data_IF_366704957285
#
_entry.id   IF_366704957285
#
_cell.length_a   1.000
_cell.length_b   1.000
_cell.length_c   1.000
_cell.angle_alpha   90.00
_cell.angle_beta   90.00
_cell.angle_gamma   90.00
#
_symmetry.space_group_name_H-M   'P 1'
#
loop_
_entity.id
_entity.type
_entity.pdbx_description
1 polymer ?
#
# COMPACT_ATOMS: atom_id res chain seq x y z
N UNK A 1 -4.70 18.37 -15.57
CA UNK A 1 -3.55 18.02 -14.47
C UNK A 1 -3.91 17.14 -13.31
N UNK A 2 -4.99 17.18 -12.75
CA UNK A 2 -5.25 16.55 -11.63
C UNK A 2 -5.83 14.62 -11.98
N UNK A 3 -7.00 14.44 -13.44
CA UNK A 3 -7.29 13.85 -14.17
C UNK A 3 -6.06 12.96 -14.58
N UNK A 4 -4.98 13.41 -14.65
CA UNK A 4 -3.59 12.63 -15.17
C UNK A 4 -3.28 12.35 -13.99
N UNK A 5 -2.69 12.61 -13.10
CA UNK A 5 -2.27 12.45 -11.61
C UNK A 5 -3.07 11.29 -11.27
N UNK A 6 -4.40 11.35 -11.43
CA UNK A 6 -5.39 10.02 -10.96
C UNK A 6 -5.14 8.56 -11.72
N UNK A 7 -5.03 8.75 -13.25
CA UNK A 7 -4.72 7.62 -13.84
C UNK A 7 -3.62 7.15 -13.75
N UNK A 8 -2.44 8.24 -13.30
CA UNK A 8 -1.15 7.83 -12.90
C UNK A 8 -0.83 7.04 -12.06
N UNK A 9 -1.70 7.62 -10.75
CA UNK A 9 -1.85 7.36 -9.46
C UNK A 9 -2.34 5.52 -9.47
N UNK A 10 -3.56 5.49 -10.12
CA UNK A 10 -3.85 4.26 -10.59
C UNK A 10 -3.42 3.24 -11.23
N UNK A 11 -2.53 3.40 -12.17
CA UNK A 11 -1.95 2.62 -12.96
C UNK A 11 -0.63 1.97 -11.65
N UNK A 12 0.01 3.09 -10.91
CA UNK A 12 1.29 2.49 -10.04
C UNK A 12 0.62 1.62 -9.15
N UNK A 13 -0.71 2.04 -8.96
CA UNK A 13 -1.11 0.91 -7.90
C UNK A 13 -1.56 -0.33 -8.46
N UNK A 14 -1.93 0.04 -9.32
CA UNK A 14 -2.38 -1.75 -10.93
C UNK A 14 -1.35 -2.40 -10.43
N UNK A 15 0.06 -1.71 -10.94
CA UNK A 15 1.45 -2.26 -11.15
C UNK A 15 1.92 -3.19 -9.49
N UNK A 16 1.42 -2.83 -8.94
CA UNK A 16 2.03 -2.56 -7.25
C UNK A 16 1.75 -4.16 -6.68
N UNK A 17 -0.28 -4.39 -7.02
CA UNK A 17 -0.94 -5.03 -6.10
C UNK A 17 -1.03 -6.30 -7.56
N UNK A 18 -1.21 -6.03 -8.53
CA UNK A 18 -1.52 -7.03 -9.42
C UNK A 18 -0.37 -9.02 -9.61
N UNK A 19 0.67 -8.16 -8.95
CA UNK A 19 1.65 -8.98 -8.28
C UNK A 19 0.97 -10.44 -7.60
N UNK A 20 0.09 -9.93 -6.60
CA UNK A 20 -0.46 -10.82 -5.23
C UNK A 20 -1.75 -12.24 -5.81
N UNK A 21 -1.93 -11.60 -7.63
CA UNK A 21 -2.92 -12.62 -8.37
C UNK A 21 -1.37 -13.62 -9.23
N UNK A 22 -0.32 -12.63 -9.38
CA UNK A 22 0.61 -13.73 -10.25
C UNK A 22 1.61 -15.01 -9.50
N UNK A 23 1.44 -14.89 -8.01
CA UNK A 23 2.28 -15.29 -7.31
C UNK A 23 2.54 -16.97 -7.40
N UNK A 24 1.51 -17.32 -7.60
CA UNK A 24 1.38 -18.77 -7.79
C UNK A 24 1.75 -19.27 -8.93
N UNK A 25 1.35 -18.68 -10.05
CA UNK A 25 2.03 -19.02 -11.69
C UNK A 25 3.46 -18.75 -11.12
N UNK A 26 4.00 -17.47 -10.74
CA UNK A 26 5.31 -17.23 -11.04
C UNK A 26 6.08 -18.14 -9.92
N UNK A 27 5.67 -18.34 -8.73
CA UNK A 27 6.31 -19.62 -8.01
C UNK A 27 6.33 -20.92 -9.06
N UNK A 28 5.72 -21.49 -9.63
CA UNK A 28 5.17 -22.76 -10.49
C UNK A 28 6.40 -22.22 -11.79
N UNK A 29 6.00 -21.49 -12.12
CA UNK A 29 7.04 -21.46 -13.35
C UNK A 29 8.46 -21.29 -13.04
N UNK A 30 9.19 -20.27 -12.16
CA UNK A 30 10.49 -20.27 -11.92
C UNK A 30 11.06 -20.94 -10.43
N UNK A 31 10.10 -21.88 -10.52
CA UNK A 31 10.29 -23.02 -8.53
C UNK A 31 10.85 -22.00 -7.57
N UNK A 32 10.21 -20.99 -7.26
CA UNK A 32 10.39 -19.86 -6.23
C UNK A 32 9.80 -20.58 -4.74
N UNK A 33 9.94 -20.53 -3.78
CA UNK A 33 9.54 -20.55 -2.44
C UNK A 33 8.81 -19.35 -2.03
N UNK A 34 7.44 -19.80 -1.10
CA UNK A 34 6.95 -18.45 -0.90
C UNK A 34 7.69 -17.48 0.22
N UNK A 35 8.76 -17.89 0.82
CA UNK A 35 9.85 -16.53 1.21
C UNK A 35 10.26 -15.87 -0.01
N UNK A 36 10.53 -16.15 -1.36
CA UNK A 36 11.13 -15.75 -2.07
C UNK A 36 10.13 -15.17 -2.84
N UNK A 37 8.95 -15.10 -3.30
CA UNK A 37 7.57 -14.62 -3.61
C UNK A 37 7.54 -14.06 -2.58
N UNK A 38 7.61 -13.55 -1.45
CA UNK A 38 7.34 -12.80 -0.43
C UNK A 38 8.15 -11.44 -0.18
N UNK A 39 9.05 -11.76 -0.26
CA UNK A 39 10.52 -11.08 -0.34
C UNK A 39 10.41 -9.95 -1.54
N UNK A 40 10.35 -10.65 -2.97
CA UNK A 40 9.66 -9.95 -4.42
C UNK A 40 8.66 -9.15 -3.80
N UNK A 41 7.32 -9.36 -3.78
CA UNK A 41 6.86 -8.74 -3.61
C UNK A 41 6.20 -7.30 -2.44
N UNK A 42 6.79 -7.80 -1.43
CA UNK A 42 7.25 -6.89 -0.14
C UNK A 42 8.64 -6.27 0.12
N UNK A 43 9.19 -6.74 0.25
CA UNK A 43 10.43 -6.31 0.76
C UNK A 43 11.20 -5.80 -0.07
N UNK A 44 11.45 -6.30 -1.34
CA UNK A 44 11.98 -5.61 -2.36
C UNK A 44 11.82 -4.20 -2.84
N UNK A 45 10.53 -4.05 -3.09
CA UNK A 45 9.92 -2.79 -3.32
C UNK A 45 9.89 -2.17 -2.03
N UNK A 46 9.68 -2.30 -0.74
CA UNK A 46 9.51 -1.34 0.27
C UNK A 46 10.37 -0.54 0.81
N UNK A 47 11.71 -1.84 0.72
CA UNK A 47 12.69 -0.94 0.93
C UNK A 47 13.86 -0.02 0.37
N UNK A 48 13.64 -0.01 -0.97
CA UNK A 48 13.94 0.78 -2.41
C UNK A 48 12.88 2.15 -2.51
N UNK A 49 11.73 1.82 -2.27
CA UNK A 49 10.53 3.04 -2.25
C UNK A 49 10.87 3.88 -1.37
N UNK A 50 10.94 3.25 0.02
CA UNK A 50 11.29 4.33 1.14
C UNK A 50 12.21 5.19 1.19
N UNK A 51 13.73 4.55 1.01
CA UNK A 51 14.74 5.58 0.51
C UNK A 51 14.83 6.08 -0.69
N UNK A 52 14.56 5.80 -1.97
CA UNK A 52 14.48 7.01 -2.92
C UNK A 52 13.54 7.57 -2.81
N UNK A 53 12.46 7.32 -2.06
CA UNK A 53 11.43 8.98 -1.87
C UNK A 53 12.26 9.88 -1.51
N UNK A 54 13.10 10.23 -0.90
CA UNK A 54 13.87 10.92 -0.04
C UNK A 54 14.98 12.01 -1.32
N UNK A 55 15.46 11.32 -2.30
CA UNK A 55 16.22 12.00 -3.03
C UNK A 55 15.19 12.21 -4.13
N UNK A 56 14.33 11.69 -4.40
CA UNK A 56 13.01 12.22 -5.50
C UNK A 56 12.44 13.57 -5.25
N UNK A 57 12.27 13.47 -3.60
CA UNK A 57 11.89 14.46 -3.15
C UNK A 57 12.75 15.50 -3.86
N UNK A 58 13.61 15.54 -2.86
CA UNK A 58 15.24 17.20 -3.41
C UNK A 58 14.95 16.87 -5.02
N UNK A 59 15.44 15.84 -5.84
CA UNK A 59 15.21 16.41 -7.13
C UNK A 59 14.09 16.92 -7.99
N UNK A 60 12.70 16.85 -7.80
CA UNK A 60 11.37 17.73 -7.77
C UNK A 60 11.94 19.16 -7.58
N UNK A 61 12.89 19.34 -6.60
CA UNK A 61 13.14 20.64 -6.28
C UNK A 61 13.90 21.53 -6.95
N UNK A 62 14.43 20.97 -7.81
CA UNK A 62 15.94 21.36 -8.49
C UNK A 62 15.96 21.13 -10.20
N UNK A 63 14.27 19.85 -10.82
CA UNK A 63 14.51 19.93 -12.09
C UNK A 63 12.67 20.46 -12.12
N UNK A 64 12.08 20.27 -13.24
CA UNK A 64 10.79 20.22 -13.72
C UNK A 64 10.20 18.98 -13.15
N UNK A 65 8.98 19.21 -11.93
CA UNK A 65 8.32 17.91 -11.42
C UNK A 65 7.76 16.84 -12.15
N UNK A 66 7.40 17.66 -13.58
CA UNK A 66 6.64 16.77 -14.53
C UNK A 66 7.64 16.42 -15.40
N UNK A 67 8.84 16.07 -15.27
CA UNK A 67 9.82 15.37 -15.91
C UNK A 67 10.18 14.27 -15.15
N UNK A 68 10.12 14.78 -13.52
CA UNK A 68 10.43 13.73 -12.47
C UNK A 68 9.77 12.80 -12.99
N UNK A 69 8.63 12.59 -12.68
CA UNK A 69 7.27 11.99 -12.74
C UNK A 69 7.17 10.97 -13.63
N UNK A 70 7.66 12.06 -14.90
CA UNK A 70 7.92 11.07 -16.68
C UNK A 70 8.75 9.94 -16.65
N UNK A 71 9.91 10.74 -15.71
CA UNK A 71 11.45 9.68 -15.85
C UNK A 71 11.14 8.29 -14.81
N UNK A 72 10.21 8.92 -13.71
CA UNK A 72 9.37 7.71 -12.97
C UNK A 72 8.96 6.75 -13.14
N UNK A 73 7.50 7.22 -14.82
CA UNK A 73 6.48 6.31 -15.02
C UNK A 73 7.17 5.51 -15.94
N UNK A 74 8.52 5.96 -16.72
CA UNK A 74 9.34 5.06 -17.47
C UNK A 74 10.33 4.46 -16.95
N UNK A 75 10.96 4.30 -15.84
CA UNK A 75 11.97 3.45 -14.92
C UNK A 75 10.70 2.61 -14.68
N UNK A 76 9.43 2.56 -14.02
CA UNK A 76 8.66 1.51 -13.61
C UNK A 76 8.13 0.71 -14.16
N UNK A 77 7.34 1.37 -15.62
CA UNK A 77 7.22 0.30 -16.32
C UNK A 77 8.25 -0.54 -17.43
N UNK A 78 9.02 0.14 -17.70
CA UNK A 78 10.34 -0.84 -18.32
C UNK A 78 10.70 -1.83 -17.13
N UNK A 79 10.66 -1.53 -15.77
CA UNK A 79 10.71 -2.58 -14.62
C UNK A 79 9.92 -3.44 -14.57
N UNK A 80 8.71 -3.10 -15.11
CA UNK A 80 7.53 -4.14 -14.97
C UNK A 80 7.50 -5.09 -16.04
N UNK A 81 7.97 -4.43 -17.08
CA UNK A 81 8.27 -5.47 -18.15
C UNK A 81 9.42 -5.92 -18.09
N UNK A 82 10.24 -5.94 -17.64
CA UNK A 82 11.87 -6.97 -17.05
C UNK A 82 10.75 -8.06 -16.35
N UNK A 83 10.30 -7.45 -15.40
CA UNK A 83 9.78 -8.51 -14.30
C UNK A 83 8.82 -9.54 -15.04
N UNK A 84 8.07 -9.53 -16.27
CA UNK A 84 8.09 -10.55 -17.19
C UNK A 84 8.60 -11.36 -17.89
N UNK A 85 9.61 -10.95 -17.85
CA UNK A 85 10.77 -11.16 -18.65
C UNK A 85 12.18 -11.94 -17.54
N UNK A 86 11.77 -11.82 -16.38
CA UNK A 86 12.75 -12.86 -15.35
C UNK A 86 12.74 -14.21 -15.52
N UNK A 87 14.02 -14.65 -15.16
CA UNK A 87 13.97 -15.55 -15.02
C UNK A 87 14.78 -16.73 -14.04
N UNK A 88 14.47 -16.18 -13.06
CA UNK A 88 14.34 -16.73 -11.40
C UNK A 88 14.47 -15.44 -10.80
N UNK A 89 14.52 -15.95 -9.39
CA UNK A 89 14.39 -14.92 -8.17
C UNK A 89 15.28 -13.24 -8.39
N UNK A 90 16.60 -13.42 -8.44
CA UNK A 90 17.89 -12.31 -8.95
C UNK A 90 17.10 -11.74 -9.91
N UNK A 91 16.90 -11.93 -10.85
CA UNK A 91 16.05 -10.65 -12.19
C UNK A 91 14.95 -10.08 -11.66
N UNK A 92 13.91 -11.21 -10.95
CA UNK A 92 12.74 -10.69 -10.90
C UNK A 92 12.99 -9.42 -9.32
N UNK A 93 13.75 -10.35 -8.16
CA UNK A 93 13.73 -9.11 -7.38
C UNK A 93 14.93 -7.68 -7.60
N UNK A 94 15.64 -7.87 -8.77
CA UNK A 94 16.10 -6.53 -9.29
C UNK A 94 15.23 -5.84 -9.93
N UNK A 95 14.46 -6.74 -10.81
CA UNK A 95 13.48 -5.87 -11.01
C UNK A 95 12.19 -4.87 -10.38
N UNK A 96 11.84 -5.73 -9.59
CA UNK A 96 10.88 -5.21 -8.54
C UNK A 96 11.84 -4.13 -7.68
N UNK A 97 13.17 -4.17 -7.35
CA UNK A 97 13.47 -2.42 -6.71
C UNK A 97 13.44 -1.45 -8.00
N UNK A 98 13.79 -1.37 -9.38
CA UNK A 98 13.71 -0.72 -10.47
C UNK A 98 12.32 0.06 -10.12
N UNK A 99 10.99 -0.64 -10.13
CA UNK A 99 9.99 -0.81 -10.00
C UNK A 99 9.79 0.13 -8.93
N UNK A 100 10.20 -0.25 -7.38
CA UNK A 100 10.20 0.88 -6.35
C UNK A 100 10.91 1.86 -6.37
N UNK A 101 11.62 2.06 -7.08
CA UNK A 101 12.64 2.95 -7.74
C UNK A 101 11.63 4.67 -8.42
N UNK A 102 11.16 3.51 -9.15
CA UNK A 102 10.30 4.42 -10.41
C UNK A 102 9.22 5.18 -9.65
N UNK A 103 8.83 4.14 -8.92
CA UNK A 103 7.26 4.52 -8.23
C UNK A 103 7.75 6.10 -7.31
N UNK A 104 8.65 5.75 -6.59
CA UNK A 104 9.14 6.67 -5.62
C UNK A 104 8.80 8.10 -6.17
N UNK A 105 9.16 8.11 -7.18
CA UNK A 105 9.43 10.09 -7.98
C UNK A 105 8.00 10.47 -7.88
N UNK A 106 6.90 9.48 -7.93
CA UNK A 106 5.49 10.03 -8.22
C UNK A 106 4.86 10.99 -6.97
N UNK A 107 4.77 10.32 -6.29
CA UNK A 107 4.27 11.04 -5.08
C UNK A 107 4.75 12.70 -4.22
N UNK A 108 5.85 12.13 -4.20
CA UNK A 108 6.23 14.08 -3.63
C UNK A 108 5.92 14.90 -4.81
N UNK A 109 6.45 14.31 -6.22
CA UNK A 109 6.08 15.46 -7.10
C UNK A 109 4.96 15.76 -7.24
N UNK A 110 3.75 15.32 -7.61
CA UNK A 110 2.62 15.19 -7.78
C UNK A 110 2.04 16.42 -6.81
N UNK A 111 2.13 15.90 -5.29
CA UNK A 111 1.70 17.03 -4.16
C UNK A 111 2.67 17.89 -4.27
N UNK A 112 4.07 18.43 -4.68
CA UNK A 112 4.37 19.37 -5.23
C UNK A 112 3.55 20.17 -5.78
N UNK A 113 3.38 19.58 -6.68
CA UNK A 113 2.80 20.40 -8.40
C UNK A 113 1.29 20.80 -7.60
N UNK A 114 0.35 19.32 -7.17
CA UNK A 114 -1.10 19.94 -6.68
C UNK A 114 -0.67 21.27 -5.32
N UNK A 115 0.02 21.04 -4.89
CA UNK A 115 0.12 22.72 -4.24
C UNK A 115 1.06 23.88 -4.43
N UNK A 116 1.19 23.76 -5.54
CA UNK A 116 1.45 25.36 -6.58
C UNK A 116 0.46 25.73 -7.43
N UNK A 117 -0.27 24.28 -7.83
CA UNK A 117 -1.57 25.01 -9.05
C UNK A 117 -2.59 25.17 -7.94
N UNK A 118 -2.84 24.91 -7.36
CA UNK A 118 -4.66 24.60 -6.60
C UNK A 118 -4.54 25.59 -5.04
N UNK A 119 -5.50 26.94 -4.86
CA UNK A 119 -5.18 27.47 -3.75
C UNK A 119 -5.54 26.63 -2.51
N UNK A 120 -5.04 27.27 -1.51
CA UNK A 120 -4.94 26.48 -0.12
C UNK A 120 -6.64 25.42 -0.03
N UNK A 121 -7.69 26.36 -0.07
CA UNK A 121 -8.90 25.73 0.21
C UNK A 121 -9.33 25.15 -1.16
N UNK A 122 -8.81 24.06 -1.93
CA UNK A 122 -9.17 23.21 -2.92
C UNK A 122 -8.18 22.30 -3.09
N UNK A 123 -7.00 22.25 -2.35
CA UNK A 123 -5.61 21.40 -2.02
C UNK A 123 -6.39 20.17 -1.50
N UNK A 124 -6.94 20.06 -0.63
CA UNK A 124 -7.44 18.68 -0.05
C UNK A 124 -8.59 17.91 -1.12
N UNK A 125 -9.28 18.74 -1.60
CA UNK A 125 -10.17 18.03 -2.74
C UNK A 125 -9.03 17.22 -3.89
N UNK A 126 -8.00 18.14 -4.21
CA UNK A 126 -6.85 17.88 -5.43
C UNK A 126 -6.40 16.52 -4.73
N UNK A 127 -5.95 16.37 -3.33
CA UNK A 127 -5.13 15.15 -2.70
C UNK A 127 -6.17 14.20 -2.92
N UNK A 128 -7.32 14.77 -2.50
CA UNK A 128 -8.86 13.48 -2.19
C UNK A 128 -9.05 12.94 -3.74
N UNK A 129 -8.76 13.40 -4.72
CA UNK A 129 -8.63 12.63 -6.04
C UNK A 129 -7.76 11.88 -6.11
N UNK A 130 -6.82 12.16 -5.74
CA UNK A 130 -5.33 11.60 -6.29
C UNK A 130 -5.47 10.36 -5.64
N UNK A 131 -5.69 10.41 -4.09
CA UNK A 131 -6.07 9.11 -3.00
C UNK A 131 -6.96 7.87 -3.57
N UNK A 132 -8.15 8.65 -4.47
CA UNK A 132 -9.48 7.83 -4.96
C UNK A 132 -8.70 7.50 -5.79
N UNK A 133 -7.90 7.90 -6.87
CA UNK A 133 -6.74 7.32 -7.99
C UNK A 133 -6.35 6.01 -7.37
N UNK A 134 -5.29 5.76 -6.20
CA UNK A 134 -5.09 5.05 -5.81
C UNK A 134 -5.73 3.49 -4.89
N UNK A 135 -6.68 4.16 -4.50
CA UNK A 135 -7.52 3.00 -4.02
C UNK A 135 -8.33 2.42 -5.53
N UNK A 136 -8.86 3.04 -6.69
CA UNK A 136 -9.10 2.52 -8.00
C UNK A 136 -8.07 1.60 -8.56
N UNK A 137 -7.06 2.14 -8.32
CA UNK A 137 -6.08 1.33 -8.74
C UNK A 137 -5.91 -0.17 -8.28
N UNK A 138 -6.08 -0.01 -6.65
CA UNK A 138 -5.93 -1.16 -5.76
C UNK A 138 -6.74 -2.63 -6.31
N UNK A 139 -8.24 -1.99 -6.28
CA UNK A 139 -9.70 -2.81 -7.00
C UNK A 139 -8.84 -2.92 -8.58
N UNK A 140 -8.66 -2.35 -9.54
CA UNK A 140 -8.39 -2.64 -10.62
C UNK A 140 -6.99 -3.38 -10.81
N UNK A 141 -6.44 -3.55 -10.26
CA UNK A 141 -5.28 -4.68 -10.15
C UNK A 141 -5.61 -6.15 -10.37
N UNK A 142 -6.84 -6.35 -8.94
CA UNK A 142 -7.46 -7.63 -8.86
C UNK A 142 -8.56 -8.35 -9.80
N UNK A 143 -9.15 -6.77 -10.61
CA UNK A 143 -10.11 -7.25 -11.23
C UNK A 143 -9.31 -7.45 -12.37
N UNK A 144 -8.92 -6.30 -13.43
CA UNK A 144 -7.82 -6.66 -14.45
C UNK A 144 -6.94 -7.43 -14.82
N UNK A 145 -6.40 -7.67 -13.54
CA UNK A 145 -4.76 -8.66 -13.59
C UNK A 145 -5.75 -9.92 -13.67
N UNK A 146 -6.64 -10.67 -13.05
CA UNK A 146 -7.41 -11.68 -13.20
C UNK A 146 -8.21 -12.10 -14.05
N UNK A 147 -8.64 -11.11 -14.89
CA UNK A 147 -9.31 -11.10 -15.70
C UNK A 147 -8.00 -10.98 -16.94
N UNK A 148 -6.96 -10.40 -16.87
CA UNK A 148 -6.21 -10.65 -18.42
C UNK A 148 -5.19 -12.64 -18.33
N UNK A 149 -5.04 -12.33 -16.71
CA UNK A 149 -4.65 -14.23 -16.72
C UNK A 149 -5.25 -15.32 -17.31
N UNK A 150 -6.36 -14.90 -17.01
CA UNK A 150 -7.42 -15.74 -17.79
C UNK A 150 -7.50 -15.98 -19.19
N UNK A 151 -7.13 -14.71 -19.90
CA UNK A 151 -7.28 -13.89 -21.22
C UNK A 151 -6.04 -14.93 -21.35
N UNK A 152 -5.06 -14.48 -20.92
CA UNK A 152 -3.48 -15.02 -21.62
C UNK A 152 -3.82 -16.57 -21.35
N UNK A 153 -3.89 -17.21 -20.43
CA UNK A 153 -4.23 -18.65 -20.40
C UNK A 153 -5.12 -19.35 -21.29
N UNK A 154 -6.74 -18.53 -21.79
CA UNK A 154 -7.00 -19.25 -23.04
C UNK A 154 -7.26 -19.27 -24.41
N UNK A 155 -5.22 -18.68 -24.77
CA UNK A 155 -4.59 -18.11 -25.82
C UNK A 155 -5.32 -16.83 -26.72
N UNK A 156 -5.76 -16.06 -26.00
CA UNK A 156 -6.17 -15.07 -26.88
C UNK A 156 -4.81 -13.64 -27.64
N UNK A 157 -3.83 -14.37 -26.76
CA UNK A 157 -2.34 -13.85 -27.19
C UNK A 157 -1.62 -14.58 -28.26
N UNK A 158 -2.03 -15.97 -28.27
CA UNK A 158 -1.73 -16.92 -29.19
C UNK A 158 -0.75 -16.51 -30.84
N UNK A 159 -1.81 -15.60 -31.51
CA UNK A 159 -1.42 -14.65 -32.55
C UNK A 159 -0.21 -13.88 -32.72
N UNK A 160 0.02 -13.21 -31.49
CA UNK A 160 1.12 -11.74 -31.18
C UNK A 160 2.05 -12.52 -31.46
N UNK A 161 3.35 -12.18 -32.24
CA UNK A 161 4.47 -12.10 -32.27
C UNK A 161 5.31 -11.76 -31.08
N UNK A 162 6.04 -13.08 -29.86
CA UNK A 162 6.27 -12.70 -28.89
C UNK A 162 5.49 -12.81 -27.69
N UNK A 163 4.17 -12.23 -27.68
CA UNK A 163 3.41 -12.51 -26.62
C UNK A 163 2.99 -13.87 -26.32
N UNK A 164 2.33 -14.82 -27.65
CA UNK A 164 1.69 -15.75 -27.59
C UNK A 164 2.95 -17.24 -27.57
N UNK A 165 4.37 -16.87 -27.20
CA UNK A 165 5.09 -17.67 -26.49
C UNK A 165 5.28 -17.27 -25.35
N UNK A 166 4.75 -16.67 -24.31
CA UNK A 166 5.25 -16.10 -23.16
C UNK A 166 4.18 -16.94 -22.20
N UNK A 167 4.53 -17.39 -21.20
CA UNK A 167 3.74 -17.89 -20.10
C UNK A 167 2.68 -16.75 -19.42
N UNK A 168 1.34 -16.80 -19.42
CA UNK A 168 0.18 -16.43 -19.43
C UNK A 168 0.81 -15.14 -18.25
N UNK A 169 1.36 -15.35 -16.92
CA UNK A 169 1.53 -14.47 -16.38
C UNK A 169 2.74 -13.62 -16.85
N UNK A 170 3.69 -14.01 -17.57
CA UNK A 170 4.73 -13.09 -17.88
C UNK A 170 3.66 -12.18 -19.23
N UNK A 171 3.16 -12.69 -19.80
CA UNK A 171 2.25 -11.99 -21.13
C UNK A 171 1.85 -10.60 -20.64
N UNK A 172 0.71 -10.57 -18.99
CA UNK A 172 0.42 -9.67 -17.84
C UNK A 172 1.02 -8.59 -17.79
N UNK A 173 2.47 -9.23 -17.12
CA UNK A 173 3.33 -8.24 -16.77
C UNK A 173 3.91 -7.06 -17.58
N UNK A 174 4.00 -7.72 -19.13
CA UNK A 174 4.72 -7.18 -20.13
C UNK A 174 3.92 -6.35 -20.83
N UNK A 175 2.26 -6.63 -21.20
CA UNK A 175 1.16 -5.65 -21.49
C UNK A 175 1.42 -4.77 -20.18
N UNK A 176 1.26 -4.49 -19.02
CA UNK A 176 0.81 -3.75 -17.81
C UNK A 176 2.07 -3.12 -18.40
N UNK A 177 3.57 -3.15 -18.50
CA UNK A 177 4.30 -2.64 -18.27
C UNK A 177 4.58 -1.91 -19.87
N UNK A 178 4.32 -2.28 -20.76
CA UNK A 178 3.50 -0.97 -22.34
C UNK A 178 2.56 -0.38 -22.17
N UNK A 179 1.51 -0.58 -21.18
CA UNK A 179 0.24 -0.01 -21.23
C UNK A 179 0.82 1.17 -19.55
N UNK A 180 1.62 0.95 -19.16
CA UNK A 180 2.32 1.81 -18.31
C UNK A 180 2.93 3.23 -18.93
N UNK A 181 3.29 3.06 -19.93
CA UNK A 181 3.95 4.03 -21.02
C UNK A 181 2.79 5.08 -21.60
N UNK A 182 1.57 4.84 -21.35
CA UNK A 182 0.86 5.51 -21.78
C UNK A 182 0.25 6.86 -21.38
N UNK A 183 0.34 6.30 -20.16
CA UNK A 183 0.34 7.84 -19.35
C UNK A 183 1.00 8.98 -19.68
N UNK A 184 2.48 8.79 -20.24
CA UNK A 184 3.60 9.53 -20.64
C UNK A 184 3.20 10.48 -21.75
N UNK A 185 2.44 10.05 -22.50
CA UNK A 185 1.96 11.70 -23.40
C UNK A 185 0.83 12.10 -22.90
N UNK A 186 -0.05 12.15 -22.01
CA UNK A 186 -0.91 12.57 -20.80
C UNK A 186 -0.20 13.62 -19.88
N UNK A 187 1.16 13.20 -19.64
CA UNK A 187 1.87 13.93 -18.78
C UNK A 187 2.96 14.84 -19.60
N UNK A 188 2.65 14.53 -21.22
CA UNK A 188 3.50 15.85 -21.45
C UNK A 188 2.44 16.61 -21.70
N UNK A 189 1.35 16.91 -21.93
CA UNK A 189 0.37 17.93 -22.00
C UNK A 189 0.35 19.02 -20.92
N UNK A 190 0.63 18.20 -19.55
CA UNK A 190 0.39 18.63 -18.23
C UNK A 190 1.65 19.94 -18.16
N UNK A 191 1.45 20.98 -17.85
CA UNK A 191 2.05 22.13 -18.03
C UNK A 191 2.70 21.98 -16.55
N UNK A 192 3.99 22.44 -16.09
CA UNK A 192 4.37 22.64 -15.33
C UNK A 192 4.11 24.17 -14.50
N UNK A 193 3.46 23.78 -13.04
CA UNK A 193 2.98 25.33 -12.29
C UNK A 193 4.05 26.08 -11.72
N UNK A 194 4.47 26.97 -12.37
CA UNK A 194 5.36 28.29 -11.62
C UNK A 194 5.30 28.13 -10.05
N UNK A 195 6.46 27.69 -9.52
CA UNK A 195 7.01 27.35 -8.15
C UNK A 195 6.77 28.77 -7.05
N UNK A 196 5.85 29.20 -6.40
CA UNK A 196 5.33 29.92 -5.81
C UNK A 196 6.67 30.52 -5.19
N UNK A 197 6.91 31.67 -6.05
CA UNK A 197 7.78 32.71 -5.35
C UNK A 197 7.36 33.21 -3.95
N UNK A 198 7.83 33.03 -2.99
CA UNK A 198 7.87 33.77 -1.60
C UNK A 198 7.27 33.14 -0.86
N UNK A 199 7.30 31.76 -0.79
CA UNK A 199 7.30 30.69 0.88
C UNK A 199 8.63 30.80 1.44
N UNK A 200 8.71 30.94 2.31
CA UNK A 200 9.56 30.99 3.16
C UNK A 200 9.83 29.84 2.94
N UNK A 201 11.10 29.37 3.08
CA UNK A 201 11.20 28.00 2.94
C UNK A 201 11.44 27.77 4.36
N UNK A 202 10.72 26.30 4.68
CA UNK A 202 10.63 26.29 6.34
C UNK A 202 12.02 26.40 6.39
N UNK A 203 12.52 27.31 7.64
CA UNK A 203 13.40 27.28 8.51
C UNK A 203 13.85 25.85 8.32
N UNK A 204 14.40 24.59 7.82
CA UNK A 204 14.91 23.27 8.09
C UNK A 204 15.46 23.46 9.75
N UNK A 205 14.59 22.64 10.17
CA UNK A 205 14.30 22.44 11.71
C UNK A 205 15.81 21.39 12.06
N UNK A 206 16.76 21.90 12.62
CA UNK A 206 17.96 21.47 13.07
C UNK A 206 17.35 20.10 13.58
N UNK A 207 18.18 19.25 12.73
CA UNK A 207 18.26 17.39 12.88
C UNK A 207 18.40 16.94 14.44
N UNK A 208 18.76 17.87 15.38
CA UNK A 208 19.08 17.87 17.03
C UNK A 208 17.32 18.20 17.62
N UNK A 209 17.26 19.00 16.91
CA UNK A 209 15.54 19.29 17.43
C UNK A 209 14.39 18.82 16.79
N UNK A 210 14.49 17.99 15.89
CA UNK A 210 13.63 16.97 15.57
C UNK A 210 13.98 15.73 16.77
N UNK A 211 14.94 15.28 16.33
CA UNK A 211 15.30 14.04 17.50
C UNK A 211 15.28 14.63 19.02
N UNK A 212 14.89 15.95 19.56
CA UNK A 212 14.39 16.00 21.16
C UNK A 212 12.93 15.92 20.74
N UNK A 213 12.01 16.53 19.97
CA UNK A 213 10.85 16.83 19.91
C UNK A 213 10.34 15.21 19.54
N UNK A 214 10.93 14.29 18.87
CA UNK A 214 10.22 12.87 19.14
C UNK A 214 10.76 11.87 20.54
N UNK A 215 11.95 12.69 20.96
CA UNK A 215 12.19 12.06 22.19
C UNK A 215 11.10 12.33 23.71
N UNK A 216 10.68 14.03 23.14
CA UNK A 216 9.53 14.52 24.33
C UNK A 216 8.58 13.77 24.07
N UNK A 217 7.77 13.35 23.12
CA UNK A 217 6.73 12.67 22.78
C UNK A 217 6.92 11.32 23.02
N UNK A 218 7.84 10.37 22.72
CA UNK A 218 7.80 8.91 22.29
C UNK A 218 6.95 8.20 22.86
N UNK A 219 6.93 7.94 24.08
CA UNK A 219 6.04 7.42 25.26
C UNK A 219 4.42 7.44 24.26
N UNK A 220 4.20 8.33 23.55
CA UNK A 220 2.77 8.45 22.38
C UNK A 220 3.44 7.99 21.21
N UNK A 221 4.20 8.74 20.90
CA UNK A 221 4.31 8.41 19.35
C UNK A 221 4.59 6.78 19.06
N UNK A 222 5.81 6.36 19.34
CA UNK A 222 5.71 5.10 19.02
C UNK A 222 5.00 3.91 19.47
N UNK A 223 4.09 4.18 20.60
CA UNK A 223 2.88 2.96 20.27
C UNK A 223 2.33 3.27 18.96
N UNK A 224 2.18 4.55 18.85
CA UNK A 224 1.34 4.73 17.80
C UNK A 224 2.09 4.24 16.59
N UNK A 225 2.91 4.74 15.82
CA UNK A 225 3.39 4.61 14.87
C UNK A 225 3.33 3.14 14.82
N UNK A 226 4.00 2.39 15.95
CA UNK A 226 3.68 0.51 15.46
C UNK A 226 2.69 0.30 15.60
N UNK A 227 1.24 0.51 16.15
CA UNK A 227 0.34 0.31 16.23
C UNK A 227 0.01 0.56 14.23
N UNK A 228 -0.29 1.39 13.67
CA UNK A 228 -0.80 1.85 12.73
C UNK A 228 0.17 0.41 11.76
N UNK A 229 1.66 0.58 11.87
CA UNK A 229 1.90 -0.08 11.23
C UNK A 229 2.03 -1.61 10.96
N UNK A 230 1.37 -2.05 12.20
CA UNK A 230 0.89 -3.39 12.32
C UNK A 230 -0.04 -3.99 11.91
N UNK A 231 -1.43 -2.78 12.09
CA UNK A 231 -2.11 -2.83 11.10
C UNK A 231 -1.85 -2.74 9.48
N UNK A 232 -1.04 -2.50 8.70
CA UNK A 232 -0.62 -2.00 8.26
C UNK A 232 0.06 -3.83 7.29
N UNK A 233 0.47 -4.14 8.00
CA UNK A 233 1.40 -5.63 7.75
C UNK A 233 0.26 -6.59 8.00
N UNK A 234 -0.54 -6.90 8.48
CA UNK A 234 -1.81 -7.56 8.93
C UNK A 234 -2.75 -7.05 7.48
N UNK A 235 -2.80 -6.08 7.20
CA UNK A 235 -3.58 -5.76 5.70
C UNK A 235 -2.86 -6.24 4.21
N UNK A 236 -1.67 -5.94 4.65
CA UNK A 236 -0.41 -6.31 3.38
C UNK A 236 -0.16 -8.08 3.38
N UNK A 237 -0.06 -8.94 4.70
CA UNK A 237 -0.56 -10.14 4.73
C UNK A 237 -1.59 -10.60 4.08
N UNK A 238 -2.87 -9.87 4.14
CA UNK A 238 -4.06 -11.05 3.92
C UNK A 238 -4.40 -10.03 2.36
N UNK A 239 -4.06 -9.06 2.04
CA UNK A 239 -4.44 -8.51 0.60
C UNK A 239 -3.47 -9.59 -0.33
N UNK A 240 -2.22 -9.64 -0.20
CA UNK A 240 -1.12 -10.20 -0.60
C UNK A 240 -1.43 -11.19 -0.95
N UNK A 241 -1.89 -12.24 -0.04
CA UNK A 241 -1.50 -13.86 0.17
C UNK A 241 -2.94 -14.44 0.03
N UNK A 242 -4.15 -13.42 0.44
CA UNK A 242 -5.35 -14.17 -0.15
C UNK A 242 -5.91 -14.78 -1.51
N UNK A 243 -5.22 -13.84 -2.54
CA UNK A 243 -5.71 -14.62 -3.77
C UNK A 243 -4.89 -15.84 -3.94
N UNK A 244 -3.77 -15.88 -3.29
CA UNK A 244 -2.82 -17.46 -3.30
C UNK A 244 -3.27 -18.53 -2.77
N UNK A 245 -4.07 -17.93 -1.40
CA UNK A 245 -4.83 -19.23 -0.47
C UNK A 245 -5.79 -19.36 -1.78
N UNK A 246 -6.90 -18.28 -2.05
CA UNK A 246 -8.45 -19.03 -3.00
C UNK A 246 -7.74 -20.11 -3.84
N UNK A 247 -6.70 -20.03 -4.68
CA UNK A 247 -6.07 -20.54 -5.81
C UNK A 247 -5.58 -21.79 -5.44
N UNK A 248 -4.79 -21.97 -4.07
CA UNK A 248 -4.43 -23.32 -3.78
C UNK A 248 -5.32 -24.09 -3.06
N UNK A 249 -5.80 -23.26 -2.26
CA UNK A 249 -6.77 -24.27 -1.08
C UNK A 249 -8.56 -24.47 -2.24
N UNK A 250 -8.64 -23.77 -2.89
CA UNK A 250 -10.03 -24.10 -3.06
C UNK A 250 -10.18 -24.31 -5.20
N UNK A 251 -8.82 -23.59 -5.57
CA UNK A 251 -8.58 -24.16 -7.15
C UNK A 251 -9.36 -22.60 -7.85
N UNK A 252 -9.39 -21.65 -7.27
CA UNK A 252 -10.00 -20.41 -8.01
C UNK A 252 -8.99 -20.37 -9.09
N UNK A 253 -9.62 -19.83 -10.13
CA UNK A 253 -9.11 -19.14 -11.57
C UNK A 253 -9.05 -17.21 -11.13
N UNK A 254 -7.48 -16.69 -11.90
CA UNK A 254 -7.37 -15.67 -11.59
C UNK A 254 -8.91 -14.79 -11.85
N UNK A 255 -9.87 -15.23 -13.01
CA UNK A 255 -11.12 -14.68 -13.14
C UNK A 255 -12.21 -14.60 -11.96
N UNK A 256 -11.90 -15.70 -11.37
CA UNK A 256 -13.08 -16.28 -10.59
C UNK A 256 -12.05 -15.13 -9.10
N UNK A 257 -11.03 -15.27 -8.89
CA UNK A 257 -9.98 -14.38 -7.63
C UNK A 257 -11.09 -13.29 -8.08
N UNK A 258 -10.48 -12.55 -9.40
CA UNK A 258 -11.24 -11.15 -9.65
C UNK A 258 -12.62 -10.95 -9.66
N UNK A 259 -13.30 -11.23 -9.86
CA UNK A 259 -14.75 -11.48 -9.68
C UNK A 259 -15.26 -11.22 -7.85
N UNK A 260 -14.83 -12.40 -7.52
CA UNK A 260 -14.93 -11.88 -5.99
C UNK A 260 -14.16 -11.34 -4.93
N UNK A 261 -12.64 -11.18 -4.78
CA UNK A 261 -11.82 -10.33 -3.95
C UNK A 261 -12.13 -8.53 -4.72
N UNK A 262 -12.00 -8.71 -5.87
CA UNK A 262 -11.92 -7.13 -6.64
C UNK A 262 -12.86 -6.15 -6.45
N UNK A 263 -14.11 -6.61 -6.52
CA UNK A 263 -15.34 -5.69 -5.58
C UNK A 263 -15.57 -5.73 -4.33
N UNK A 264 -14.88 -6.91 -3.54
CA UNK A 264 -15.16 -6.57 -1.57
C UNK A 264 -13.81 -5.22 -1.79
N UNK A 265 -12.70 -5.85 -2.00
CA UNK A 265 -11.56 -4.98 -2.16
C UNK A 265 -11.70 -3.43 -2.24
N UNK A 266 -12.57 -3.09 -3.45
CA UNK A 266 -13.12 -1.69 -3.94
C UNK A 266 -14.12 -1.20 -3.08
N UNK A 267 -14.94 -2.37 -2.90
CA UNK A 267 -16.01 -1.46 -2.32
C UNK A 267 -16.27 -1.20 -0.77
N UNK A 268 -15.58 -2.35 0.18
CA UNK A 268 -15.60 -2.52 1.31
C UNK A 268 -14.25 -1.75 1.77
N UNK A 269 -13.20 -1.56 1.00
CA UNK A 269 -12.05 -0.89 2.01
C UNK A 269 -12.23 0.75 1.07
N UNK A 270 -13.33 1.21 0.36
CA UNK A 270 -13.96 2.68 0.64
C UNK A 270 -14.74 2.88 1.31
N UNK A 271 -15.58 2.32 1.64
CA UNK A 271 -16.54 2.12 2.67
C UNK A 271 -16.05 2.61 4.03
N UNK A 272 -15.17 1.65 4.04
CA UNK A 272 -14.28 1.48 5.64
C UNK A 272 -13.72 2.46 5.90
N UNK A 273 -12.89 3.32 4.40
CA UNK A 273 -11.55 4.67 4.58
C UNK A 273 -13.09 5.79 5.03
N UNK A 274 -14.07 6.10 4.57
CA UNK A 274 -14.75 7.07 4.14
C UNK A 274 -16.01 7.02 5.68
N UNK A 275 -16.07 5.57 6.39
CA UNK A 275 -16.63 5.88 7.57
C UNK A 275 -15.70 6.31 8.72
N UNK A 276 -14.45 5.03 8.05
CA UNK A 276 -13.62 5.76 9.59
C UNK A 276 -13.08 7.04 9.65
N UNK A 277 -13.14 8.09 7.99
CA UNK A 277 -13.10 9.18 8.27
C UNK A 277 -14.18 10.22 9.00
N UNK A 278 -15.21 9.80 8.51
CA UNK A 278 -16.82 10.48 9.38
C UNK A 278 -16.97 9.87 10.42
N UNK A 279 -16.61 9.01 11.01
CA UNK A 279 -16.44 8.68 12.59
C UNK A 279 -15.81 9.41 13.64
N UNK A 280 -14.44 9.07 13.15
CA UNK A 280 -13.42 10.22 13.57
C UNK A 280 -13.80 11.60 13.65
N UNK A 281 -14.05 12.11 12.75
CA UNK A 281 -14.62 13.51 12.74
C UNK A 281 -15.97 13.91 13.74
N UNK A 282 -16.59 12.76 13.67
CA UNK A 282 -17.98 12.99 14.58
C UNK A 282 -17.54 13.13 15.90
N UNK A 283 -16.91 12.10 16.44
CA UNK A 283 -15.82 11.65 17.80
C UNK A 283 -15.29 12.49 17.90
N UNK A 284 -13.98 13.15 17.54
CA UNK A 284 -13.29 13.90 17.49
C UNK A 284 -13.84 15.20 18.35
N UNK A 285 -14.51 15.68 17.92
CA UNK A 285 -15.83 16.66 17.74
C UNK A 285 -16.07 16.88 19.03
N UNK A 286 -16.51 15.42 20.04
CA UNK A 286 -16.88 15.44 21.01
C UNK A 286 -15.72 15.18 22.40
N UNK A 287 -15.02 14.55 22.19
CA UNK A 287 -13.95 13.76 22.92
C UNK A 287 -12.64 13.68 22.69
N UNK A 288 -11.97 14.03 21.86
CA UNK A 288 -10.73 14.86 20.99
C UNK A 288 -10.08 13.53 20.91
N UNK A 289 -8.70 13.02 20.62
CA UNK A 289 -8.04 12.15 20.18
C UNK A 289 -8.03 10.70 21.28
N UNK A 290 -8.34 10.85 22.16
CA UNK A 290 -8.45 10.02 23.49
C UNK A 290 -10.38 9.26 22.49
N UNK A 291 -11.01 9.52 21.91
CA UNK A 291 -12.54 8.92 21.98
C UNK A 291 -11.86 8.47 20.18
N UNK A 292 -11.46 9.21 19.29
CA UNK A 292 -10.23 8.44 18.18
C UNK A 292 -10.38 7.28 18.37
N UNK A 293 -9.25 7.11 19.44
CA UNK A 293 -8.40 5.89 19.70
C UNK A 293 -9.72 4.80 20.04
N UNK A 294 -10.45 5.19 20.63
CA UNK A 294 -11.47 3.91 21.57
C UNK A 294 -12.34 3.46 20.07
N UNK A 295 -12.44 4.50 19.07
CA UNK A 295 -13.03 3.78 18.19
C UNK A 295 -11.98 3.05 17.14
N UNK A 296 -10.75 3.55 16.92
CA UNK A 296 -9.52 2.50 16.03
C UNK A 296 -9.90 1.04 17.23
N UNK A 297 -9.64 1.31 18.32
CA UNK A 297 -9.35 0.20 19.13
C UNK A 297 -11.07 -1.28 18.89
N UNK A 298 -11.98 -0.36 19.06
CA UNK A 298 -13.40 -1.25 18.30
C UNK A 298 -13.19 -1.55 16.89
N UNK A 299 -12.98 -1.07 16.32
CA UNK A 299 -12.97 -0.99 15.13
C UNK A 299 -11.99 -2.52 14.52
N UNK A 300 -10.32 -2.45 15.50
CA UNK A 300 -10.06 -3.80 15.57
C UNK A 300 -10.16 -4.74 16.10
N UNK A 301 -10.98 -4.69 17.42
CA UNK A 301 -12.18 -5.92 17.95
C UNK A 301 -13.04 -6.41 17.11
N UNK A 302 -13.80 -5.78 16.68
CA UNK A 302 -14.79 -6.03 15.48
C UNK A 302 -13.90 -7.14 13.91
N UNK A 303 -12.69 -6.40 13.42
CA UNK A 303 -12.13 -7.59 12.79
C UNK A 303 -11.26 -8.13 13.15
N UNK A 304 -11.04 -8.75 14.79
CA UNK A 304 -10.37 -10.00 14.64
C UNK A 304 -10.88 -11.46 14.70
N UNK A 305 -12.31 -11.32 14.12
CA UNK A 305 -12.44 -12.56 13.51
C UNK A 305 -12.10 -12.68 12.25
N UNK A 306 -11.60 -11.64 11.49
CA UNK A 306 -11.12 -11.47 10.45
C UNK A 306 -9.54 -12.53 10.02
N UNK A 307 -9.23 -12.10 11.13
CA UNK A 307 -7.75 -12.71 11.34
C UNK A 307 -7.73 -14.25 11.52
N UNK A 308 -8.68 -14.75 11.77
CA UNK A 308 -9.21 -16.41 11.58
C UNK A 308 -9.47 -16.66 10.10
N UNK A 309 -9.29 -16.14 9.33
CA UNK A 309 -9.67 -16.29 7.80
C UNK A 309 -8.68 -17.70 7.45
N UNK A 310 -7.48 -18.50 7.77
CA UNK A 310 -6.90 -19.47 7.61
C UNK A 310 -7.40 -20.88 8.25
N UNK A 311 -8.53 -20.32 9.17
CA UNK A 311 -9.31 -21.63 9.92
C UNK A 311 -10.09 -21.82 9.03
N UNK A 312 -10.94 -21.04 7.90
CA UNK A 312 -12.21 -21.24 7.03
C UNK A 312 -11.60 -22.48 5.94
N UNK A 313 -12.26 -23.74 6.14
CA UNK A 313 -12.61 -24.52 5.31
C UNK A 313 -13.31 -24.67 3.86
N UNK A 314 -14.19 -23.25 3.97
CA UNK A 314 -15.21 -22.32 2.65
C UNK A 314 -14.89 -21.02 2.09
N UNK A 315 -14.39 -21.17 0.86
CA UNK A 315 -14.47 -20.15 0.37
C UNK A 315 -14.92 -18.95 0.39
N UNK A 316 -16.24 -18.81 0.50
CA UNK A 316 -17.40 -17.72 1.16
C UNK A 316 -16.91 -17.26 2.08
N UNK A 317 -16.55 -17.89 3.12
CA UNK A 317 -16.37 -17.97 4.40
C UNK A 317 -15.08 -16.77 4.48
N UNK A 318 -14.01 -17.25 3.79
CA UNK A 318 -12.57 -17.02 3.48
C UNK A 318 -13.20 -15.17 3.13
N UNK A 319 -13.80 -15.06 2.12
CA UNK A 319 -13.78 -13.76 1.26
C UNK A 319 -14.96 -12.64 2.45
N UNK A 320 -15.66 -13.36 2.96
CA UNK A 320 -16.21 -12.70 4.36
C UNK A 320 -15.45 -12.44 5.40
N UNK A 321 -14.70 -12.72 5.69
CA UNK A 321 -13.34 -12.66 6.94
C UNK A 321 -12.24 -11.91 6.42
N UNK A 322 -12.00 -11.72 5.04
CA UNK A 322 -11.02 -10.57 4.16
C UNK A 322 -12.03 -9.64 4.13
N UNK A 323 -13.00 -9.46 3.59
CA UNK A 323 -13.82 -7.97 3.55
C UNK A 323 -13.86 -7.78 5.05
N UNK A 324 -14.37 -8.11 6.07
CA UNK A 324 -14.75 -7.72 7.82
C UNK A 324 -13.31 -7.21 7.91
N UNK A 325 -12.06 -7.83 8.02
CA UNK A 325 -10.78 -7.18 7.83
C UNK A 325 -10.38 -6.12 7.48
N UNK A 326 -10.99 -6.10 6.30
CA UNK A 326 -10.55 -4.45 5.42
C UNK A 326 -11.40 -3.51 6.06
N UNK A 327 -12.56 -4.01 6.53
CA UNK A 327 -13.36 -2.73 6.62
C UNK A 327 -12.76 -2.55 8.04
N UNK A 328 -12.76 -3.24 8.83
CA UNK A 328 -12.09 -2.50 9.83
C UNK A 328 -10.88 -2.06 10.11
N UNK A 329 -9.47 -2.64 9.55
CA UNK A 329 -8.15 -2.02 9.52
C UNK A 329 -8.71 -0.90 8.60
N UNK A 330 -9.33 -0.32 7.66
CA UNK A 330 -9.62 0.82 7.44
C UNK A 330 -9.74 1.22 7.86
N UNK A 331 -10.79 1.39 8.78
CA UNK A 331 -11.40 2.41 10.02
C UNK A 331 -10.24 2.49 10.62
N UNK A 332 -9.57 1.56 11.52
CA UNK A 332 -8.77 1.59 12.66
C UNK A 332 -7.30 2.17 12.02
N UNK A 333 -6.65 2.32 10.87
CA UNK A 333 -5.93 2.72 10.34
C UNK A 333 -5.98 4.69 9.38
N UNK A 334 -7.14 4.73 9.01
CA UNK A 334 -7.73 6.13 9.19
C UNK A 334 -7.99 6.99 10.44
N UNK A 335 -8.17 6.55 11.70
CA UNK A 335 -8.29 6.95 12.72
C UNK A 335 -7.02 7.49 13.42
N UNK A 336 -6.02 6.25 13.61
CA UNK A 336 -4.97 6.09 13.85
C UNK A 336 -4.16 6.99 13.28
N UNK A 337 -3.98 7.12 12.05
CA UNK A 337 -3.31 7.91 10.81
C UNK A 337 -3.82 9.41 11.47
N UNK A 338 -5.32 9.72 11.87
CA UNK A 338 -5.64 10.90 12.39
C UNK A 338 -5.06 11.29 13.43
N UNK A 339 -5.27 10.44 14.39
CA UNK A 339 -4.65 10.93 15.96
C UNK A 339 -3.19 11.02 15.49
N UNK A 340 -2.33 10.30 15.30
CA UNK A 340 -1.01 10.68 14.74
C UNK A 340 -0.64 12.00 14.35
N UNK A 341 -1.31 12.07 13.40
CA UNK A 341 -0.90 13.91 12.93
C UNK A 341 -1.50 14.44 13.39
N UNK A 342 -2.96 14.76 14.39
CA UNK A 342 -3.16 15.67 15.68
C UNK A 342 -1.93 15.35 16.77
N UNK A 343 -1.21 14.42 17.09
CA UNK A 343 -0.20 14.41 18.07
C UNK A 343 1.17 15.01 18.03
N UNK A 344 1.35 14.51 16.78
CA UNK A 344 2.77 15.49 16.20
C UNK A 344 2.89 16.51 16.18
N UNK A 345 3.63 17.52 16.92
CA UNK A 345 4.31 18.51 17.02
C UNK A 345 4.26 19.12 15.79
N UNK A 346 3.87 20.80 15.69
CA UNK A 346 3.97 21.45 14.35
C UNK A 346 5.17 21.64 13.68
N UNK A 347 6.31 21.69 14.70
CA UNK A 347 7.47 22.07 14.40
C UNK A 347 8.04 21.09 13.35
N UNK A 348 7.83 19.82 13.88
CA UNK A 348 8.29 18.39 12.82
C UNK A 348 7.36 17.70 12.32
N UNK A 349 6.24 18.16 11.75
CA UNK A 349 4.68 17.75 11.12
C UNK A 349 5.36 16.87 9.79
N UNK A 350 6.05 17.64 8.89
CA UNK A 350 6.24 17.25 7.85
C UNK A 350 7.27 16.13 7.98
N UNK A 351 8.40 15.95 8.96
CA UNK A 351 8.93 14.55 9.28
C UNK A 351 8.28 13.10 9.97
N UNK A 352 7.07 13.62 10.47
CA UNK A 352 6.59 12.72 11.22
C UNK A 352 5.06 12.09 9.97
N UNK A 353 5.03 13.24 9.62
CA UNK A 353 4.48 12.29 7.53
C UNK A 353 5.15 11.21 7.21
N UNK A 354 6.39 11.63 7.13
CA UNK A 354 7.23 10.50 6.46
C UNK A 354 7.68 9.85 7.21
N UNK A 355 7.63 9.76 7.94
CA UNK A 355 7.77 8.62 9.38
C UNK A 355 6.70 7.50 9.23
N UNK A 356 5.75 8.19 9.00
CA UNK A 356 3.84 7.09 8.93
C UNK A 356 4.32 6.43 8.03
N UNK A 357 4.01 6.90 6.84
CA UNK A 357 4.82 6.44 5.42
C UNK A 357 5.89 5.81 5.32
N UNK A 358 7.06 5.80 6.20
CA UNK A 358 7.93 4.51 5.66
C UNK A 358 7.86 3.75 6.73
N UNK A 359 7.30 3.72 8.20
CA UNK A 359 6.83 2.58 8.46
C UNK A 359 5.82 1.50 8.06
N UNK A 360 4.78 2.52 7.57
CA UNK A 360 3.92 1.77 6.89
C UNK A 360 3.88 0.82 5.55
N UNK A 361 5.47 1.55 4.86
CA UNK A 361 5.54 0.83 3.62
C UNK A 361 6.80 -0.35 4.08
N UNK A 362 7.33 -0.16 5.33
CA UNK A 362 8.75 -1.35 5.42
C UNK A 362 7.86 -2.08 6.17
N UNK A 363 7.37 -2.08 7.69
CA UNK A 363 6.59 -2.70 8.28
C UNK A 363 5.43 -3.37 7.61
N UNK A 364 4.99 -2.44 7.28
CA UNK A 364 3.34 -2.77 6.71
C UNK A 364 4.18 -3.74 5.29
N UNK A 365 3.84 -3.14 4.53
CA UNK A 365 4.12 -3.78 2.86
C UNK A 365 5.09 -4.70 2.96
N UNK A 366 6.49 -4.29 3.53
CA UNK A 366 7.52 -4.98 3.05
C UNK A 366 7.58 -6.14 3.90
N UNK A 367 7.25 -6.22 5.42
CA UNK A 367 7.34 -7.50 6.41
C UNK A 367 6.09 -8.20 6.44
N UNK A 368 5.01 -7.41 6.41
CA UNK A 368 4.18 -7.83 6.50
C UNK A 368 3.70 -9.15 5.77
N UNK A 369 4.03 -8.80 4.11
CA UNK A 369 4.19 -9.85 2.89
C UNK A 369 5.28 -10.90 3.03
N UNK A 370 6.25 -10.26 3.52
CA UNK A 370 7.49 -11.45 3.56
C UNK A 370 7.06 -12.23 4.97
N UNK A 371 7.07 -12.03 5.87
CA UNK A 371 6.62 -12.70 7.17
C UNK A 371 5.78 -14.32 6.59
N UNK A 372 5.01 -13.31 5.94
CA UNK A 372 3.71 -14.98 5.56
C UNK A 372 4.78 -15.71 4.81
N UNK A 373 5.43 -15.06 4.03
CA UNK A 373 5.58 -16.62 3.14
C UNK A 373 6.56 -17.44 3.92
N UNK A 374 7.56 -16.58 4.86
CA UNK A 374 8.94 -17.47 5.47
C UNK A 374 7.84 -17.68 6.84
N UNK A 375 7.04 -17.94 7.15
CA UNK A 375 6.16 -18.53 7.60
C UNK A 375 5.16 -19.71 6.81
N UNK A 376 5.00 -19.97 5.80
CA UNK A 376 4.36 -20.60 5.29
C UNK A 376 5.64 -21.74 5.02
N UNK A 377 6.87 -21.29 4.93
CA UNK A 377 7.83 -22.19 4.30
C UNK A 377 8.66 -23.12 5.64
N UNK A 378 8.86 -21.84 6.82
CA UNK A 378 9.48 -22.21 7.73
C UNK A 378 8.69 -23.02 8.87
N UNK A 379 7.57 -22.42 8.62
CA UNK A 379 6.78 -23.03 10.27
C UNK A 379 6.19 -24.26 9.65
N UNK A 380 5.29 -23.62 8.66
CA UNK A 380 4.06 -25.13 8.25
C UNK A 380 4.68 -26.16 7.58
N UNK A 381 5.84 -25.86 6.26
CA UNK A 381 6.38 -26.72 5.02
C UNK A 381 5.93 -26.88 4.24
N UNK A 382 4.80 -26.05 4.07
CA UNK A 382 3.21 -26.40 2.93
C UNK A 382 3.05 -25.46 2.13
N UNK A 383 2.99 -25.21 0.97
CA UNK A 383 2.15 -24.05 0.43
C UNK A 383 0.99 -24.25 0.25
N UNK A 384 0.38 -24.97 0.51
CA UNK A 384 -1.49 -25.13 0.99
C UNK A 384 -1.71 -25.04 2.64
N UNK A 385 -1.06 -24.40 3.31
CA UNK A 385 -1.06 -23.78 4.63
C UNK A 385 -0.75 -22.61 4.55
N UNK A 386 -0.94 -21.82 3.61
CA UNK A 386 -0.78 -20.41 3.30
C UNK A 386 -1.96 -19.24 3.90
N UNK A 387 -2.98 -20.19 3.89
CA UNK A 387 -3.71 -18.94 4.83
C UNK A 387 -3.41 -19.24 6.27
N UNK A 388 -3.44 -20.19 6.93
CA UNK A 388 -2.90 -20.50 8.04
C UNK A 388 -1.65 -19.28 8.07
N UNK A 389 -0.43 -19.31 7.49
CA UNK A 389 0.03 -18.15 7.87
C UNK A 389 0.13 -16.79 7.75
N UNK A 390 -1.17 -16.61 6.60
CA UNK A 390 -2.00 -15.32 6.94
C UNK A 390 -2.23 -15.20 8.37
N UNK A 391 -3.15 -16.06 9.05
CA UNK A 391 -3.30 -15.92 10.37
C UNK A 391 -2.61 -15.58 11.19
N UNK A 392 -1.34 -16.24 11.11
CA UNK A 392 -0.12 -16.62 12.08
C UNK A 392 0.23 -15.20 12.12
N UNK A 393 0.55 -14.11 10.87
CA UNK A 393 1.16 -12.79 11.07
C UNK A 393 0.07 -11.86 11.58
N UNK A 394 -1.45 -12.24 11.24
CA UNK A 394 -2.79 -11.21 11.14
C UNK A 394 -2.97 -11.01 12.66
N UNK A 395 -2.78 -12.04 13.58
CA UNK A 395 -3.49 -12.52 14.88
C UNK A 395 -2.80 -11.87 15.88
N UNK A 396 -0.77 -11.72 16.26
CA UNK A 396 -0.03 -11.37 16.87
C UNK A 396 -0.25 -10.01 16.26
N UNK A 397 -0.38 -9.23 14.94
CA UNK A 397 0.13 -7.68 14.26
C UNK A 397 -1.46 -7.19 15.27
N UNK A 398 -2.95 -7.67 15.33
CA UNK A 398 -3.87 -7.09 16.07
C UNK A 398 -3.78 -6.65 16.83
N UNK A 399 -3.63 -7.98 17.89
CA UNK A 399 -3.60 -8.08 19.24
C UNK A 399 -2.34 -7.06 19.95
N UNK A 400 -1.13 -6.96 19.24
CA UNK A 400 -0.45 -6.09 19.47
C UNK A 400 -0.73 -4.65 18.93
N UNK A 401 -1.24 -4.83 17.92
CA UNK A 401 -2.07 -3.11 17.68
C UNK A 401 -2.88 -2.74 18.28
N UNK A 402 -3.80 -3.50 19.38
CA UNK A 402 -4.43 -3.00 20.16
C UNK A 402 -4.44 -2.70 21.72
N UNK A 403 -2.81 -3.64 21.72
CA UNK A 403 -2.84 -3.09 22.81
C UNK A 403 -1.92 -1.30 23.32
N UNK A 404 -1.31 -1.88 21.94
CA UNK A 404 -0.11 -0.36 21.58
C UNK A 404 -1.53 0.68 21.17
N UNK A 405 -2.35 0.72 20.91
CA UNK A 405 -3.62 2.29 20.34
C UNK A 405 -4.46 2.00 22.23
N UNK A 406 -4.43 1.11 22.77
CA UNK A 406 -4.77 0.86 24.56
C UNK A 406 -4.13 1.71 25.33
N UNK A 407 -2.70 2.01 24.59
CA UNK A 407 -1.45 2.41 25.76
C UNK A 407 -1.46 3.70 25.61
N UNK A 408 -1.84 4.05 23.90
CA UNK A 408 -1.75 5.42 23.66
C UNK A 408 -2.73 6.39 24.77
N UNK A 409 -3.95 5.65 24.20
CA UNK A 409 -5.10 6.54 24.58
C UNK A 409 -5.36 6.09 26.55
N UNK A 410 -4.47 5.40 26.88
CA UNK A 410 -4.45 5.65 28.54
C UNK A 410 -3.41 7.15 28.81
N UNK A 411 -2.19 7.08 27.81
CA UNK A 411 -1.44 8.24 27.98
C UNK A 411 -1.86 9.90 27.57
N UNK A 412 -2.92 9.59 26.64
CA UNK A 412 -3.68 10.88 26.34
C UNK A 412 -4.26 11.37 27.53
N UNK A 413 -4.86 10.43 28.75
CA UNK A 413 -5.80 10.35 29.75
C UNK A 413 -4.38 11.87 30.32
N UNK A 414 -4.02 11.18 31.00
CA UNK A 414 -2.71 10.99 31.77
C UNK A 414 -2.01 12.97 31.33
N UNK A 415 -1.89 13.03 30.39
CA UNK A 415 -0.88 14.51 29.52
C UNK A 415 -2.12 15.71 30.29
N UNK A 416 -3.65 15.22 29.90
CA UNK A 416 -4.63 16.26 29.89
C UNK A 416 -4.91 16.85 31.80
N UNK A 417 -4.08 15.76 32.59
CA UNK A 417 -4.94 16.45 34.10
C UNK A 417 -3.34 16.71 34.63
N UNK A 418 -2.52 16.85 33.72
CA UNK A 418 -1.49 17.63 34.41
C UNK A 418 -0.73 19.40 33.58
N UNK A 419 -2.12 19.68 33.02
CA UNK A 419 -2.40 20.81 32.48
C UNK A 419 -3.44 21.56 33.37
#
# INVERSE_FOLDING_TARGET
MIAVFVIVAALSYTDRLILSLLIAPIGADLALTDTQLGIVQGLAFAIIYAFAGLPFGRLADLIPRRNVIIAGVVIWSLATLSCGMANGFWSLFASRLCVGIGEAAFAPAAVSMIADHFPPERRGLAIGCLLTGMAAGSGAAIIVGGGMLDLAASGAFAGIPVLGALAPWRTVLVVLGLVGLVPILLLLTVREPVRGGGRDVPQSVPFAAVVSSFASAWKLLVPLYVAVALIAAADSALQNWTPVMLDRQFGYSGGHIAATLGPVSLGIGCAGTLIGGWVSDRVGRRGGDRRRLAVALAAVALGAAGCGIGFSSHPNLSIALFGLWLFSSSISGTVGITVLQNVIPSEIRGVGTAMVSFCNVILGLGVGTALTGIVTDSVYGSAASVGLSISSVMIPSAIIAFMLFARARTQLVRNVGTS
#
